data_IF_878519034362
#
_entry.id   IF_878519034362
#
_cell.length_a   1.000
_cell.length_b   1.000
_cell.length_c   1.000
_cell.angle_alpha   90.00
_cell.angle_beta   90.00
_cell.angle_gamma   90.00
#
_symmetry.space_group_name_H-M   'P 1'
#
loop_
_entity.id
_entity.type
_entity.pdbx_description
1 polymer ?
#
# COMPACT_ATOMS: atom_id res chain seq x y z
N UNK A 1 -19.80 -14.05 -24.17
CA UNK A 1 -20.54 -15.11 -25.16
C UNK A 1 -21.50 -16.18 -24.45
N UNK A 2 -22.14 -16.88 -24.69
CA UNK A 2 -23.10 -17.77 -24.32
C UNK A 2 -22.06 -19.16 -24.11
N UNK A 3 -21.40 -19.04 -24.74
CA UNK A 3 -20.43 -20.63 -25.16
C UNK A 3 -19.20 -20.20 -23.79
N UNK A 4 -18.87 -18.95 -23.49
CA UNK A 4 -17.87 -19.08 -22.20
C UNK A 4 -18.70 -19.11 -20.91
N UNK A 5 -19.94 -19.08 -20.79
CA UNK A 5 -20.87 -19.24 -19.60
C UNK A 5 -21.47 -20.47 -19.64
N UNK A 6 -21.22 -20.86 -20.46
CA UNK A 6 -21.60 -22.79 -20.25
C UNK A 6 -20.41 -23.32 -19.83
N UNK A 7 -18.97 -23.25 -20.07
CA UNK A 7 -17.33 -23.59 -20.03
C UNK A 7 -17.55 -22.79 -18.28
N UNK A 8 -17.90 -21.68 -18.05
CA UNK A 8 -17.72 -21.53 -17.05
C UNK A 8 -18.52 -22.25 -16.23
N UNK A 9 -19.92 -22.62 -16.41
CA UNK A 9 -20.55 -23.08 -15.52
C UNK A 9 -20.06 -24.87 -15.05
N UNK A 10 -19.66 -25.11 -16.45
CA UNK A 10 -19.34 -26.63 -16.66
C UNK A 10 -18.18 -26.94 -15.32
N UNK A 11 -16.84 -25.69 -15.65
CA UNK A 11 -15.71 -25.89 -14.47
C UNK A 11 -16.28 -25.77 -13.35
N UNK A 12 -17.41 -24.69 -12.49
CA UNK A 12 -17.39 -24.65 -11.41
C UNK A 12 -18.41 -26.14 -10.49
N UNK A 13 -18.95 -26.92 -11.88
CA UNK A 13 -19.41 -28.00 -11.25
C UNK A 13 -18.47 -29.31 -10.79
N UNK A 14 -16.97 -28.77 -11.52
CA UNK A 14 -15.93 -30.48 -11.59
C UNK A 14 -14.74 -29.66 -10.21
N UNK A 15 -14.80 -28.38 -10.65
CA UNK A 15 -13.58 -27.87 -9.38
C UNK A 15 -14.01 -27.56 -7.71
N UNK A 16 -15.36 -27.72 -7.57
CA UNK A 16 -16.20 -27.91 -6.03
C UNK A 16 -15.48 -25.91 -5.82
N UNK A 17 -15.60 -25.38 -6.73
CA UNK A 17 -14.86 -24.03 -6.03
C UNK A 17 -16.33 -22.97 -5.96
N UNK A 18 -17.36 -23.44 -5.24
CA UNK A 18 -18.58 -22.27 -5.11
C UNK A 18 -18.31 -21.92 -3.72
N UNK A 19 -18.25 -20.52 -3.40
CA UNK A 19 -18.47 -19.75 -2.51
C UNK A 19 -19.51 -20.41 -1.55
N UNK A 20 -19.10 -20.83 -0.13
CA UNK A 20 -19.87 -21.28 0.83
C UNK A 20 -21.04 -20.36 1.37
N UNK A 21 -21.94 -21.13 1.97
CA UNK A 21 -22.98 -20.32 2.56
C UNK A 21 -22.33 -18.99 3.28
N UNK A 22 -21.74 -19.70 4.31
CA UNK A 22 -20.50 -18.34 5.06
C UNK A 22 -19.95 -17.30 4.62
N UNK A 23 -19.22 -17.41 3.24
CA UNK A 23 -18.66 -16.49 2.48
C UNK A 23 -19.86 -15.61 1.83
N UNK A 24 -21.12 -16.31 1.03
CA UNK A 24 -21.94 -15.40 0.70
C UNK A 24 -22.72 -14.65 1.71
N UNK A 25 -22.84 -14.79 3.02
CA UNK A 25 -23.41 -14.30 3.97
C UNK A 25 -22.46 -13.18 4.81
N UNK A 26 -21.24 -13.43 4.75
CA UNK A 26 -20.42 -12.28 4.96
C UNK A 26 -20.03 -10.92 4.10
N UNK A 27 -20.30 -11.43 2.77
CA UNK A 27 -20.34 -10.53 1.22
C UNK A 27 -21.30 -10.16 1.59
N UNK A 28 -22.56 -10.35 1.47
CA UNK A 28 -23.89 -9.71 1.16
C UNK A 28 -23.74 -8.59 2.52
N UNK A 29 -22.75 -9.18 3.87
CA UNK A 29 -22.72 -7.70 4.78
C UNK A 29 -21.85 -6.55 4.13
N UNK A 30 -21.17 -7.35 3.70
CA UNK A 30 -19.74 -6.11 3.71
C UNK A 30 -20.04 -5.38 2.21
N UNK A 31 -20.58 -5.99 1.03
CA UNK A 31 -20.56 -4.98 -0.38
C UNK A 31 -21.68 -4.13 0.05
N UNK A 32 -22.61 -3.56 0.76
CA UNK A 32 -23.05 -2.37 0.75
C UNK A 32 -22.22 -0.94 0.87
N UNK A 33 -21.06 -1.58 2.23
CA UNK A 33 -20.48 -0.83 2.15
C UNK A 33 -19.20 -0.44 1.35
N UNK A 34 -19.07 -0.88 0.49
CA UNK A 34 -17.53 -1.35 -0.39
C UNK A 34 -16.88 0.08 -0.85
N UNK A 35 -18.03 0.69 -1.24
CA UNK A 35 -17.56 1.95 -2.43
C UNK A 35 -16.87 3.15 -0.95
N UNK A 36 -17.71 2.79 -0.21
CA UNK A 36 -17.79 3.82 0.83
C UNK A 36 -16.63 3.77 1.44
N UNK A 37 -15.71 2.36 2.17
CA UNK A 37 -14.55 2.38 2.28
C UNK A 37 -13.83 2.84 1.52
N UNK A 38 -13.60 2.05 0.38
CA UNK A 38 -12.90 2.65 -0.99
C UNK A 38 -12.51 4.63 -0.82
N UNK A 39 -13.17 4.95 -0.78
CA UNK A 39 -13.02 6.19 -0.96
C UNK A 39 -12.92 6.86 0.92
N UNK A 40 -12.95 6.23 1.73
CA UNK A 40 -12.54 6.51 2.89
C UNK A 40 -10.85 6.03 2.93
N UNK A 41 -10.64 4.84 1.95
CA UNK A 41 -8.67 4.19 2.65
C UNK A 41 -8.05 5.46 1.06
N UNK A 42 -9.09 5.70 0.81
CA UNK A 42 -8.19 6.94 -0.64
C UNK A 42 -8.18 8.67 -0.20
N UNK A 43 -9.19 8.67 0.92
CA UNK A 43 -9.03 9.73 1.52
C UNK A 43 -7.66 9.61 2.77
N UNK A 44 -7.73 9.40 3.27
CA UNK A 44 -6.66 9.10 4.06
C UNK A 44 -4.86 8.53 3.49
N UNK A 45 -5.69 7.86 2.40
CA UNK A 45 -4.22 7.53 1.66
C UNK A 45 -3.30 9.12 1.44
N UNK A 46 -4.23 9.57 0.62
CA UNK A 46 -3.48 11.18 -0.35
C UNK A 46 -3.70 12.31 0.96
N UNK A 47 -4.36 11.90 2.11
CA UNK A 47 -3.82 13.25 3.36
C UNK A 47 -2.40 12.41 4.00
N UNK A 48 -2.47 11.22 4.15
CA UNK A 48 -0.74 10.84 4.44
C UNK A 48 0.17 11.15 3.51
N UNK A 49 -0.08 10.65 2.20
CA UNK A 49 0.96 10.83 0.82
C UNK A 49 1.37 12.49 0.87
N UNK A 50 0.43 13.79 1.38
CA UNK A 50 0.68 14.94 1.43
C UNK A 50 1.10 15.45 2.31
N UNK A 51 1.51 14.72 3.34
CA UNK A 51 1.82 14.77 4.89
C UNK A 51 3.41 14.65 4.55
N UNK A 52 3.71 13.39 3.97
CA UNK A 52 4.73 12.50 3.56
C UNK A 52 5.77 13.54 2.83
N UNK A 53 4.63 14.09 1.28
CA UNK A 53 5.42 15.22 0.96
C UNK A 53 5.76 16.35 1.39
N UNK A 54 5.31 17.05 2.43
CA UNK A 54 6.05 18.22 3.29
C UNK A 54 6.94 17.68 4.31
N UNK A 55 6.54 16.71 4.94
CA UNK A 55 8.25 16.57 5.99
C UNK A 55 9.00 15.79 5.37
N UNK A 56 9.13 14.67 4.55
CA UNK A 56 10.19 14.60 3.61
C UNK A 56 9.82 14.96 2.15
N UNK A 57 10.72 16.41 1.52
CA UNK A 57 10.15 16.86 0.39
C UNK A 57 11.18 15.98 -0.62
N UNK A 58 12.58 15.33 -0.09
CA UNK A 58 13.44 14.85 -0.79
C UNK A 58 12.81 13.22 -1.24
N UNK A 59 11.41 12.87 -0.71
CA UNK A 59 11.32 11.20 -1.08
C UNK A 59 10.86 11.75 -2.02
N UNK A 60 10.52 10.60 -2.96
CA UNK A 60 10.11 10.11 -4.18
C UNK A 60 8.87 9.21 -4.01
N UNK A 61 7.25 10.06 -4.29
CA UNK A 61 6.26 9.24 -3.97
C UNK A 61 6.03 8.40 -5.51
N UNK A 62 5.53 7.50 -5.87
CA UNK A 62 4.20 7.04 -6.75
C UNK A 62 3.12 6.61 -6.53
N UNK A 63 1.92 7.33 -6.94
CA UNK A 63 0.63 7.88 -6.53
C UNK A 63 -0.40 7.93 -7.62
N UNK A 64 -1.36 7.68 -7.12
CA UNK A 64 -2.32 8.45 -8.47
C UNK A 64 -2.20 9.71 -8.80
N UNK A 65 -2.37 10.33 -10.07
CA UNK A 65 -2.15 11.72 -10.48
C UNK A 65 -3.64 12.70 -10.10
N UNK A 66 -3.71 13.70 -10.26
CA UNK A 66 -4.89 14.47 -9.67
C UNK A 66 -5.92 14.52 -11.22
N UNK A 67 -5.22 14.00 -11.99
CA UNK A 67 -5.67 13.81 -13.24
C UNK A 67 -6.83 12.81 -13.51
N UNK A 68 -6.38 11.41 -12.81
CA UNK A 68 -6.35 10.24 -12.58
C UNK A 68 -7.80 10.16 -12.14
N UNK A 69 -7.44 10.98 -10.86
CA UNK A 69 -8.07 10.48 -9.18
C UNK A 69 -9.61 11.46 -9.93
N UNK A 70 -9.42 12.39 -10.65
CA UNK A 70 -11.08 12.94 -10.90
C UNK A 70 -12.02 12.05 -12.02
N UNK A 71 -11.13 10.81 -12.83
CA UNK A 71 -11.84 9.87 -13.57
C UNK A 71 -12.27 8.87 -12.26
N UNK A 72 -12.21 9.22 -10.78
CA UNK A 72 -12.85 8.05 -10.18
C UNK A 72 -11.60 6.94 -9.82
N UNK A 73 -10.51 6.94 -10.32
CA UNK A 73 -9.38 6.30 -10.12
C UNK A 73 -8.80 6.24 -8.33
N UNK A 74 -9.33 5.86 -7.51
CA UNK A 74 -8.77 6.37 -6.04
C UNK A 74 -8.48 4.94 -5.28
N UNK A 75 -6.97 4.67 -5.69
CA UNK A 75 -6.02 3.76 -4.98
C UNK A 75 -5.84 3.87 -3.87
N UNK A 76 -5.54 3.41 -2.52
CA UNK A 76 -5.16 3.56 -1.58
C UNK A 76 -4.10 2.54 -1.04
N UNK A 77 -2.85 2.47 -2.05
CA UNK A 77 -1.48 1.89 -2.35
C UNK A 77 -0.99 3.30 -2.80
N UNK A 78 0.32 3.47 -2.45
CA UNK A 78 1.15 4.22 -2.93
C UNK A 78 2.96 3.38 -2.70
N UNK A 79 4.06 3.97 -3.49
CA UNK A 79 4.92 3.63 -3.22
C UNK A 79 5.72 4.91 -2.37
N UNK A 80 7.00 4.56 -2.01
CA UNK A 80 7.81 5.44 -1.27
C UNK A 80 9.43 5.36 -1.60
N UNK A 81 9.87 6.26 -2.18
CA UNK A 81 11.23 6.01 -2.07
C UNK A 81 12.14 6.47 -1.28
N UNK A 82 12.64 6.35 -0.30
CA UNK A 82 13.16 7.03 0.33
C UNK A 82 14.59 8.22 -0.16
N UNK A 83 14.88 8.83 0.14
CA UNK A 83 16.04 9.61 -0.20
C UNK A 83 17.78 8.92 1.21
N UNK A 84 18.18 8.58 -0.30
CA UNK A 84 19.70 7.89 0.57
C UNK A 84 21.11 8.44 0.48
N UNK A 85 22.10 8.76 1.23
CA UNK A 85 23.14 9.13 1.38
C UNK A 85 24.38 8.32 0.77
N UNK A 86 25.34 8.39 0.16
CA UNK A 86 26.16 7.49 -0.12
C UNK A 86 27.13 7.69 -1.37
N UNK A 87 28.40 7.63 -1.41
CA UNK A 87 29.09 8.06 -2.43
C UNK A 87 28.88 7.02 -3.79
N UNK A 88 28.67 5.31 -3.73
CA UNK A 88 28.89 4.01 -4.11
C UNK A 88 27.58 4.04 -4.32
N UNK A 89 27.15 3.69 -5.94
CA UNK A 89 26.20 2.69 -5.44
C UNK A 89 25.68 1.51 -4.68
N UNK A 90 26.12 0.93 -4.40
CA UNK A 90 26.51 -0.33 -3.35
C UNK A 90 25.76 0.33 -1.71
N UNK A 91 26.66 1.50 -1.17
CA UNK A 91 26.26 2.31 -0.37
C UNK A 91 25.11 2.95 0.07
N UNK A 92 24.18 3.37 -1.43
CA UNK A 92 22.91 4.22 -1.23
C UNK A 92 22.21 2.81 -1.41
N UNK A 93 22.48 1.66 -2.04
CA UNK A 93 21.49 0.74 -1.84
C UNK A 93 21.06 -0.14 -0.63
N UNK A 94 22.57 -0.23 0.10
CA UNK A 94 22.59 -0.81 1.48
C UNK A 94 21.73 0.12 2.39
N UNK A 95 21.97 1.37 2.64
CA UNK A 95 21.24 2.37 3.58
C UNK A 95 19.90 2.07 2.63
N UNK A 96 19.55 2.55 1.97
CA UNK A 96 18.09 2.11 1.17
C UNK A 96 17.35 1.30 1.95
N UNK A 97 18.11 -0.07 1.76
CA UNK A 97 17.18 -1.13 2.62
C UNK A 97 17.49 -1.16 4.15
N UNK A 98 18.28 -0.75 4.83
CA UNK A 98 18.12 -0.53 6.17
C UNK A 98 17.33 0.63 6.40
N UNK A 99 16.76 1.89 5.57
CA UNK A 99 16.21 2.64 5.93
C UNK A 99 14.48 2.27 5.98
N UNK A 100 14.44 1.55 5.04
CA UNK A 100 13.08 0.96 4.47
C UNK A 100 12.86 0.20 5.39
N UNK A 101 13.32 -0.58 6.06
CA UNK A 101 13.50 -2.00 7.23
C UNK A 101 12.80 -0.99 8.31
N UNK A 102 13.58 -0.09 8.72
CA UNK A 102 13.50 0.77 10.06
C UNK A 102 12.02 1.52 9.90
N UNK A 103 11.61 2.06 8.56
CA UNK A 103 10.48 2.47 8.50
C UNK A 103 9.67 1.37 8.87
N UNK A 104 9.36 0.77 8.40
CA UNK A 104 8.64 -0.60 8.56
C UNK A 104 8.46 -0.57 9.78
N UNK A 105 9.84 -1.65 10.97
CA UNK A 105 10.13 -1.79 12.00
C UNK A 105 9.13 -0.58 13.05
N UNK A 106 9.26 0.59 12.51
CA UNK A 106 9.00 1.73 13.08
C UNK A 106 7.30 1.74 13.04
N UNK A 107 6.83 1.66 12.05
CA UNK A 107 5.21 1.34 12.12
C UNK A 107 4.58 -0.02 12.27
N UNK A 108 5.21 -1.22 12.18
CA UNK A 108 4.76 -2.20 12.95
C UNK A 108 5.03 -2.17 14.61
N UNK A 109 6.43 -1.83 15.22
CA UNK A 109 6.19 -1.97 15.91
C UNK A 109 5.23 -0.68 17.16
N UNK A 110 5.33 0.51 16.94
CA UNK A 110 4.76 1.67 17.58
C UNK A 110 3.26 1.44 17.31
N UNK A 111 2.99 0.62 16.32
CA UNK A 111 1.09 0.59 16.17
C UNK A 111 0.77 -0.54 15.88
N UNK A 112 1.13 -1.37 16.46
CA UNK A 112 1.03 -2.74 16.23
C UNK A 112 -0.55 -3.05 15.86
N UNK A 113 -1.54 -2.48 16.02
CA UNK A 113 -3.02 -2.49 16.02
C UNK A 113 -4.16 -2.31 14.59
N UNK A 114 -2.83 -1.26 14.24
CA UNK A 114 -2.62 -0.25 13.09
C UNK A 114 -1.73 -0.68 12.08
N UNK A 115 -0.83 -1.22 11.88
CA UNK A 115 -0.07 -1.62 10.95
C UNK A 115 0.53 -3.33 11.15
N UNK A 116 0.81 -3.77 9.81
CA UNK A 116 1.27 -5.00 9.71
C UNK A 116 2.53 -4.84 8.44
N UNK A 117 3.39 -5.72 8.76
CA UNK A 117 4.74 -5.99 7.59
C UNK A 117 3.55 -7.19 6.75
N UNK A 118 3.43 -7.12 5.34
CA UNK A 118 2.28 -7.69 4.63
C UNK A 118 2.52 -7.07 3.46
N UNK A 119 2.56 -8.16 2.29
CA UNK A 119 2.35 -7.99 0.66
C UNK A 119 0.93 -7.82 0.19
N UNK A 120 -0.02 -7.99 1.16
CA UNK A 120 -1.63 -7.70 0.99
C UNK A 120 -2.02 -6.27 1.11
N UNK A 121 -3.00 -5.55 0.77
CA UNK A 121 -3.59 -4.47 0.43
C UNK A 121 -3.77 -4.46 1.84
N UNK A 122 -3.86 -2.99 2.49
CA UNK A 122 -4.19 -2.77 3.74
C UNK A 122 -5.86 -2.53 4.29
N UNK A 123 -6.29 -3.62 4.44
CA UNK A 123 -7.89 -3.76 4.28
C UNK A 123 -8.51 -3.48 5.82
N UNK A 124 -7.74 -4.10 6.72
CA UNK A 124 -7.82 -3.80 8.19
C UNK A 124 -6.77 -3.56 9.17
N UNK A 125 -5.83 -3.49 8.59
CA UNK A 125 -4.60 -2.40 9.13
C UNK A 125 -3.52 -2.38 7.77
N UNK A 126 -2.95 -0.84 8.10
CA UNK A 126 -2.02 -0.57 6.89
C UNK A 126 -0.69 -1.77 6.92
N UNK A 127 -0.70 -2.17 5.58
CA UNK A 127 0.35 -3.14 5.21
C UNK A 127 1.54 -2.34 4.40
N UNK A 128 2.89 -2.55 5.50
CA UNK A 128 4.30 -2.22 4.90
C UNK A 128 4.84 -3.24 4.36
N UNK A 129 5.27 -2.85 3.49
CA UNK A 129 6.44 -4.25 2.35
C UNK A 129 7.57 -3.01 1.79
N UNK A 130 8.42 -3.66 1.47
CA UNK A 130 10.01 -3.31 0.31
C UNK A 130 9.32 -4.04 -0.62
N UNK A 131 9.37 -3.20 -2.21
CA UNK A 131 9.38 -3.92 -2.99
C UNK A 131 10.62 -3.30 -3.73
N UNK A 132 11.25 -4.24 -5.17
CA UNK A 132 11.96 -3.65 -6.29
C UNK A 132 11.37 -2.53 -7.00
N UNK A 133 12.07 -1.64 -7.00
CA UNK A 133 11.51 -0.37 -8.02
C UNK A 133 11.41 -0.38 -8.96
N UNK A 134 11.38 -1.46 -9.73
CA UNK A 134 10.61 -2.17 -10.88
C UNK A 134 9.68 -2.93 -10.71
N UNK A 135 9.27 -3.14 -9.50
CA UNK A 135 7.91 -3.58 -9.43
C UNK A 135 6.38 -3.11 -10.00
N UNK A 136 5.30 -3.62 -10.73
CA UNK A 136 4.36 -2.91 -11.19
C UNK A 136 3.66 -2.34 -10.62
N UNK A 137 3.86 -2.23 -9.08
CA UNK A 137 2.90 -1.34 -8.27
C UNK A 137 3.72 -0.36 -7.71
N UNK A 138 4.78 0.37 -8.26
CA UNK A 138 5.67 1.49 -8.29
C UNK A 138 6.74 1.58 -8.86
N UNK A 139 6.68 1.29 -10.07
CA UNK A 139 8.65 2.04 -10.58
C UNK A 139 8.43 3.20 -10.85
N UNK A 140 9.32 3.84 -10.14
CA UNK A 140 10.52 5.11 -9.96
C UNK A 140 11.35 5.21 -10.32
N UNK A 141 11.74 4.40 -10.60
CA UNK A 141 13.46 4.25 -11.43
C UNK A 141 13.53 3.49 -12.22
N UNK A 142 14.53 3.27 -13.23
CA UNK A 142 14.79 2.40 -14.19
C UNK A 142 15.77 1.86 -12.93
N UNK A 143 15.81 0.26 -13.67
CA UNK A 143 17.03 -0.65 -12.83
C UNK A 143 16.01 -1.76 -11.51
N UNK A 144 16.62 -2.59 -11.28
CA UNK A 144 16.02 -3.63 -10.30
C UNK A 144 16.34 -3.41 -9.08
N UNK A 145 17.62 -2.79 -8.66
CA UNK A 145 18.46 -2.77 -7.40
C UNK A 145 18.20 -1.73 -6.48
N UNK A 146 17.49 -0.96 -6.98
CA UNK A 146 16.61 0.18 -5.82
C UNK A 146 15.26 -0.50 -5.05
N UNK A 147 15.20 -0.69 -4.20
CA UNK A 147 14.15 -1.33 -3.37
C UNK A 147 13.49 0.55 -2.63
N UNK A 148 11.71 -0.14 -2.94
CA UNK A 148 11.07 1.17 -2.65
C UNK A 148 10.22 0.62 -1.41
N UNK A 149 9.34 1.77 -0.53
CA UNK A 149 8.52 1.07 0.28
C UNK A 149 7.10 1.18 -0.31
N UNK A 150 6.39 -0.15 -0.42
CA UNK A 150 4.95 -0.10 -0.55
C UNK A 150 4.04 -0.23 0.55
N UNK A 151 3.35 0.97 0.52
CA UNK A 151 2.44 1.51 1.57
C UNK A 151 0.79 1.22 0.98
N UNK A 152 0.08 0.33 1.75
CA UNK A 152 -1.47 0.22 1.53
C UNK A 152 -2.00 0.45 2.87
N UNK A 153 -2.71 1.11 2.64
CA UNK A 153 -3.53 1.72 3.91
C UNK A 153 -5.19 1.56 4.45
N UNK A 154 -5.49 1.45 5.41
CA UNK A 154 -6.73 0.79 5.51
C UNK A 154 -8.12 2.35 5.89
N UNK A 155 -9.28 1.95 5.62
CA UNK A 155 -9.95 2.90 5.77
C UNK A 155 -10.32 3.36 7.14
N UNK A 156 -9.94 2.06 8.07
CA UNK A 156 -9.98 2.49 9.59
C UNK A 156 -8.91 2.94 10.40
N UNK A 157 -7.93 3.68 9.46
CA UNK A 157 -6.65 3.99 10.65
C UNK A 157 -6.49 5.01 11.30
N UNK A 158 -5.73 5.09 12.47
CA UNK A 158 -5.87 5.90 12.57
C UNK A 158 -4.36 7.11 12.56
N UNK A 159 -5.04 8.15 11.57
CA UNK A 159 -4.36 8.67 10.53
C UNK A 159 -3.00 9.54 11.08
N UNK A 160 -3.41 10.42 12.17
CA UNK A 160 -2.80 11.11 13.45
C UNK A 160 -1.11 10.31 13.79
N UNK A 161 -1.91 9.11 14.17
CA UNK A 161 -1.23 8.27 14.95
C UNK A 161 0.19 7.92 13.81
N UNK A 162 -0.53 7.63 12.62
CA UNK A 162 0.22 7.36 11.34
C UNK A 162 1.07 8.19 11.34
N UNK A 163 1.18 9.75 11.14
CA UNK A 163 1.92 11.03 10.72
C UNK A 163 2.85 10.76 11.86
N UNK A 164 2.69 10.72 13.10
CA UNK A 164 3.58 11.10 14.49
C UNK A 164 4.73 10.31 13.68
N UNK A 165 4.07 8.69 14.30
CA UNK A 165 5.08 7.65 13.64
C UNK A 165 6.14 8.01 12.73
N UNK A 166 5.55 8.47 11.18
CA UNK A 166 6.57 8.67 10.58
C UNK A 166 6.98 10.15 10.77
N UNK A 167 6.64 11.00 11.32
CA UNK A 167 7.50 12.02 11.85
C UNK A 167 8.52 11.88 12.77
N UNK A 168 8.59 10.83 13.64
CA UNK A 168 9.98 10.62 14.44
C UNK A 168 10.59 9.73 13.61
N UNK A 169 10.42 8.85 12.58
CA UNK A 169 11.44 8.20 11.86
C UNK A 169 11.99 9.27 10.96
N UNK A 170 11.10 10.00 10.90
CA UNK A 170 12.20 11.32 9.80
C UNK A 170 13.19 11.66 10.77
N UNK A 171 12.69 12.33 11.94
CA UNK A 171 13.93 13.03 13.29
C UNK A 171 15.22 12.44 13.39
N UNK A 172 15.09 11.23 13.58
CA UNK A 172 15.78 10.08 13.70
C UNK A 172 16.64 9.96 12.62
N UNK A 173 16.33 9.94 11.30
CA UNK A 173 16.88 9.70 10.14
C UNK A 173 17.42 10.73 8.82
N UNK A 174 17.39 11.56 8.99
CA UNK A 174 17.76 12.38 8.40
C UNK A 174 17.68 14.31 9.08
#
# INVERSE_FOLDING_TARGET
SKDLMVTIALHLKICDNEATALQMEILSKQLPTMNQRIQDAYKNTLEFVNFVKRTLPAAKINFVSSALASQEFTPSVFSLDLPTKGTTEQERETTKRRLNHQLIDAMITAIPDQSKFCVSYGQLKGCYWTIPATSTQGTTKEGDKDYIVRVALSPMMDLELHKKVFLNFVSNFY
#
